data_IF_222391425544
#
_entry.id   IF_222391425544
#
_cell.length_a   1.000
_cell.length_b   1.000
_cell.length_c   1.000
_cell.angle_alpha   90.00
_cell.angle_beta   90.00
_cell.angle_gamma   90.00
#
_symmetry.space_group_name_H-M   'P 1'
#
loop_
_entity.id
_entity.type
_entity.pdbx_description
1 polymer ?
#
# COMPACT_ATOMS: atom_id res chain seq x y z
N UNK A 1 -5.20 -1.31 -26.02
CA UNK A 1 -3.68 -2.38 -25.20
C UNK A 1 -3.37 -3.10 -26.71
N UNK A 2 -1.86 -2.91 -26.43
CA UNK A 2 -1.44 -4.15 -27.18
C UNK A 2 -1.33 -5.87 -26.57
N UNK A 3 -2.37 -6.76 -26.95
CA UNK A 3 -2.99 -7.80 -26.27
C UNK A 3 -1.83 -8.92 -26.70
N UNK A 4 -0.68 -8.64 -27.62
CA UNK A 4 0.44 -9.36 -27.54
C UNK A 4 1.52 -9.23 -27.15
N UNK A 5 1.54 -8.38 -26.13
CA UNK A 5 2.66 -8.38 -25.02
C UNK A 5 2.10 -8.75 -23.49
N UNK A 6 0.61 -8.44 -23.58
CA UNK A 6 0.55 -8.33 -22.47
C UNK A 6 -0.69 -9.87 -22.12
N UNK A 7 -0.26 -10.68 -21.23
CA UNK A 7 -0.69 -12.00 -20.32
C UNK A 7 -1.49 -11.88 -19.36
N UNK A 8 -2.67 -12.17 -19.83
CA UNK A 8 -3.79 -11.86 -18.30
C UNK A 8 -3.37 -12.63 -17.54
N UNK A 9 -3.25 -12.45 -16.48
CA UNK A 9 -2.58 -13.56 -15.29
C UNK A 9 -4.17 -13.59 -14.39
N UNK A 10 -4.67 -12.53 -14.26
CA UNK A 10 -5.70 -12.14 -12.72
C UNK A 10 -7.22 -11.86 -13.16
N UNK A 11 -8.30 -12.65 -12.57
CA UNK A 11 -9.26 -11.96 -12.74
C UNK A 11 -10.18 -11.70 -12.25
N UNK A 12 -10.70 -10.68 -11.11
CA UNK A 12 -11.84 -11.11 -9.83
C UNK A 12 -13.29 -10.08 -10.59
N UNK A 13 -14.30 -10.45 -9.77
CA UNK A 13 -15.22 -9.42 -9.83
C UNK A 13 -15.32 -7.95 -9.96
N UNK A 14 -13.31 -7.50 -9.37
CA UNK A 14 -13.37 -6.05 -8.85
C UNK A 14 -12.27 -5.84 -9.69
N UNK A 15 -11.43 -6.80 -10.88
CA UNK A 15 -10.11 -6.20 -11.04
C UNK A 15 -9.75 -7.22 -12.26
N UNK A 16 -9.28 -6.67 -13.33
CA UNK A 16 -8.48 -7.87 -14.16
C UNK A 16 -6.88 -7.18 -14.19
N UNK A 17 -6.03 -7.98 -13.99
CA UNK A 17 -4.61 -7.84 -14.24
C UNK A 17 -4.33 -8.71 -15.17
N UNK A 18 -2.81 -8.14 -16.09
CA UNK A 18 -2.02 -8.13 -17.30
C UNK A 18 -0.90 -7.99 -16.58
N UNK A 19 -0.33 -9.05 -17.10
CA UNK A 19 1.11 -8.97 -17.36
C UNK A 19 1.74 -9.11 -18.21
N UNK A 20 3.42 -7.92 -18.20
CA UNK A 20 4.49 -8.21 -19.14
C UNK A 20 5.74 -7.72 -18.74
N UNK A 21 6.95 -8.32 -19.34
CA UNK A 21 8.16 -8.10 -19.25
C UNK A 21 8.44 -7.14 -19.98
N UNK A 22 8.53 -5.94 -19.75
CA UNK A 22 9.44 -5.14 -20.68
C UNK A 22 10.64 -4.12 -20.30
N UNK A 23 11.18 -3.67 -21.30
CA UNK A 23 12.51 -2.97 -21.09
C UNK A 23 12.34 -1.33 -20.79
N UNK A 24 12.71 -0.74 -19.48
CA UNK A 24 12.38 0.55 -19.51
C UNK A 24 13.30 1.48 -19.82
N UNK A 25 13.11 2.16 -20.79
CA UNK A 25 14.54 2.74 -21.44
C UNK A 25 15.27 3.76 -20.53
N UNK A 26 14.10 4.51 -19.21
CA UNK A 26 15.09 5.44 -17.99
C UNK A 26 15.77 5.04 -17.30
N UNK A 27 15.08 3.79 -16.79
CA UNK A 27 15.62 2.74 -15.56
C UNK A 27 16.98 2.09 -16.50
N UNK A 28 16.87 1.81 -17.75
CA UNK A 28 17.50 0.98 -18.17
C UNK A 28 18.00 -0.48 -18.18
N UNK A 29 16.83 -0.85 -17.56
CA UNK A 29 16.43 -2.24 -16.70
C UNK A 29 15.39 -3.05 -17.12
N UNK A 30 14.94 -4.38 -17.51
CA UNK A 30 13.66 -5.51 -17.63
C UNK A 30 13.16 -4.81 -16.82
N UNK A 31 11.94 -4.69 -16.74
CA UNK A 31 11.01 -4.09 -15.53
C UNK A 31 9.57 -5.39 -15.61
N UNK A 32 8.66 -5.55 -14.85
CA UNK A 32 7.53 -6.74 -15.18
C UNK A 32 6.45 -5.45 -14.53
N UNK A 33 5.49 -5.38 -15.60
CA UNK A 33 4.25 -4.48 -15.58
C UNK A 33 3.20 -4.97 -15.46
N UNK A 34 2.66 -4.85 -14.22
CA UNK A 34 1.35 -5.00 -13.83
C UNK A 34 0.12 -4.01 -14.21
N UNK A 35 -0.70 -4.34 -15.72
CA UNK A 35 -1.88 -3.54 -15.79
C UNK A 35 -3.12 -4.04 -15.78
N UNK A 36 -3.56 -3.01 -14.48
CA UNK A 36 -4.72 -3.50 -13.68
C UNK A 36 -5.69 -2.76 -13.93
N UNK A 37 -6.65 -3.06 -13.98
CA UNK A 37 -8.77 -2.89 -15.15
C UNK A 37 -9.26 -3.20 -13.54
N UNK A 38 -9.77 -1.86 -13.32
CA UNK A 38 -10.94 -1.77 -11.88
C UNK A 38 -11.92 -1.54 -12.83
N UNK A 39 -13.32 -2.87 -12.23
CA UNK A 39 -14.01 -2.71 -12.47
C UNK A 39 -15.34 -2.44 -11.31
N UNK A 40 -16.73 -2.10 -12.23
CA UNK A 40 -17.54 -1.58 -11.26
C UNK A 40 -18.87 -2.86 -10.85
N UNK A 41 -19.40 -3.09 -10.25
CA UNK A 41 -20.90 -4.18 -9.81
C UNK A 41 -21.02 -4.08 -10.99
N UNK A 42 -21.34 -3.63 -12.69
CA UNK A 42 -21.79 -3.55 -13.79
C UNK A 42 -20.29 -4.40 -14.49
N UNK A 43 -19.12 -4.69 -14.35
CA UNK A 43 -18.32 -5.12 -15.01
C UNK A 43 -17.42 -4.53 -15.65
N UNK A 44 -17.59 -2.81 -15.69
CA UNK A 44 -17.23 -2.07 -16.80
C UNK A 44 -15.67 -1.56 -16.53
N UNK A 45 -15.11 -1.33 -16.99
CA UNK A 45 -13.61 -0.60 -16.47
C UNK A 45 -14.43 0.84 -16.22
N UNK A 46 -13.90 0.83 -14.95
CA UNK A 46 -13.64 2.30 -14.10
C UNK A 46 -12.69 3.40 -13.99
N UNK A 47 -11.66 2.63 -13.94
CA UNK A 47 -9.92 3.22 -14.27
C UNK A 47 -8.98 2.07 -14.02
N UNK A 48 -7.93 2.48 -14.87
CA UNK A 48 -7.43 1.16 -15.06
C UNK A 48 -5.79 2.07 -14.37
N UNK A 49 -5.27 1.68 -14.29
CA UNK A 49 -3.64 1.71 -13.34
C UNK A 49 -2.33 0.62 -13.90
N UNK A 50 -1.44 1.40 -14.20
CA UNK A 50 -0.30 0.86 -14.25
C UNK A 50 0.35 0.83 -13.35
N UNK A 51 1.28 -0.69 -12.72
CA UNK A 51 2.41 -0.79 -11.77
C UNK A 51 3.48 -1.47 -11.93
N UNK A 52 4.87 -1.40 -11.51
CA UNK A 52 6.01 -2.14 -12.41
C UNK A 52 6.55 -2.13 -11.20
N UNK A 53 7.94 -3.38 -11.37
CA UNK A 53 8.96 -3.96 -10.45
C UNK A 53 10.00 -3.69 -11.55
N UNK A 54 10.87 -3.68 -10.83
CA UNK A 54 12.43 -4.12 -11.48
C UNK A 54 12.95 -5.53 -11.04
N UNK A 55 12.09 -5.78 -10.11
CA UNK A 55 11.96 -7.71 -9.76
C UNK A 55 11.12 -8.29 -10.83
N UNK A 56 11.28 -8.99 -11.86
CA UNK A 56 10.98 -9.37 -12.96
C UNK A 56 10.30 -10.95 -12.46
N UNK A 57 10.79 -11.44 -11.35
CA UNK A 57 10.19 -12.53 -11.28
C UNK A 57 9.26 -12.80 -9.81
N UNK A 58 8.75 -11.36 -9.52
CA UNK A 58 7.36 -11.54 -8.82
C UNK A 58 6.14 -11.77 -9.66
N UNK A 59 5.31 -11.92 -8.78
CA UNK A 59 3.69 -11.97 -9.04
C UNK A 59 2.84 -10.37 -9.10
N UNK A 60 2.64 -10.66 -10.49
CA UNK A 60 2.00 -9.42 -10.61
C UNK A 60 0.60 -8.79 -9.55
N UNK A 61 -0.01 -10.09 -8.63
CA UNK A 61 -0.77 -9.83 -8.04
C UNK A 61 -0.32 -9.00 -7.00
N UNK A 62 1.18 -9.75 -6.40
CA UNK A 62 2.15 -9.21 -5.11
C UNK A 62 2.56 -7.52 -5.49
N UNK A 63 2.96 -7.43 -6.53
CA UNK A 63 2.93 -5.88 -7.23
C UNK A 63 2.02 -5.11 -6.44
N UNK A 64 0.73 -5.67 -7.18
CA UNK A 64 -0.39 -4.62 -7.09
C UNK A 64 -0.74 -4.14 -5.54
N UNK A 65 -0.46 -5.51 -4.92
CA UNK A 65 -0.79 -5.57 -3.39
C UNK A 65 0.77 -4.53 -2.97
N UNK A 66 1.44 -4.57 -2.88
CA UNK A 66 2.94 -3.84 -2.33
C UNK A 66 2.33 -2.07 -2.53
N UNK A 67 2.11 -1.69 -3.96
CA UNK A 67 1.37 -0.85 -4.42
C UNK A 67 0.17 0.19 -3.61
N UNK A 68 -0.45 -0.58 -3.39
CA UNK A 68 -1.47 -0.30 -2.74
C UNK A 68 -1.31 -0.28 -1.07
N UNK A 69 -0.48 -1.39 -0.53
CA UNK A 69 0.29 -0.88 0.45
C UNK A 69 1.18 0.20 0.93
N UNK A 70 1.70 0.83 -0.06
CA UNK A 70 2.35 1.66 -0.13
C UNK A 70 1.75 3.20 0.52
N UNK A 71 0.74 3.47 0.20
CA UNK A 71 -0.18 4.51 0.48
C UNK A 71 -1.01 4.35 2.42
N UNK A 72 -0.80 3.59 2.96
CA UNK A 72 -0.91 3.61 4.01
C UNK A 72 0.69 3.52 4.68
N UNK A 73 1.38 4.03 3.95
CA UNK A 73 2.76 4.73 4.88
C UNK A 73 2.40 5.64 4.93
N UNK A 74 1.45 6.69 4.07
CA UNK A 74 1.25 7.87 4.11
C UNK A 74 0.52 8.68 5.61
N UNK A 75 -0.24 7.48 5.85
CA UNK A 75 -1.50 7.70 7.06
C UNK A 75 -0.38 7.80 8.06
N UNK A 76 0.65 6.71 8.43
CA UNK A 76 1.72 6.99 9.59
C UNK A 76 2.34 8.05 9.68
N UNK A 77 2.45 8.90 8.72
CA UNK A 77 3.26 9.96 8.65
C UNK A 77 2.83 11.08 8.68
N UNK A 78 1.26 11.40 7.98
CA UNK A 78 0.32 12.19 8.50
C UNK A 78 0.00 12.33 9.84
N UNK A 79 -0.40 11.10 10.70
CA UNK A 79 -1.24 10.76 12.02
C UNK A 79 0.22 11.67 12.56
N UNK A 80 1.59 10.62 12.56
CA UNK A 80 2.76 11.61 12.72
C UNK A 80 2.53 13.10 13.01
N UNK A 81 2.71 13.66 12.10
CA UNK A 81 2.59 15.24 11.91
C UNK A 81 1.41 15.78 12.55
N UNK A 82 0.55 14.89 12.45
CA UNK A 82 -1.08 16.04 12.77
C UNK A 82 -1.44 15.50 14.30
N UNK A 83 -1.15 14.34 14.54
CA UNK A 83 -1.24 14.06 16.34
C UNK A 83 -0.39 13.77 17.16
N UNK A 84 0.65 13.69 16.85
CA UNK A 84 2.15 13.17 17.80
C UNK A 84 3.52 14.46 17.20
N UNK A 85 2.95 15.79 17.30
CA UNK A 85 4.02 16.72 16.90
C UNK A 85 4.99 16.66 16.05
N UNK A 86 5.46 15.27 14.80
CA UNK A 86 6.16 15.03 14.10
C UNK A 86 7.05 15.84 13.17
N UNK A 87 6.64 17.25 12.83
CA UNK A 87 7.42 18.70 12.38
C UNK A 87 7.68 19.94 13.51
N UNK A 88 6.92 19.71 14.94
CA UNK A 88 7.12 20.55 15.80
C UNK A 88 8.25 20.80 16.34
N UNK A 89 9.47 19.86 16.33
CA UNK A 89 10.65 20.02 16.83
C UNK A 89 11.49 20.87 16.29
N UNK A 90 12.17 22.02 17.18
CA UNK A 90 12.56 22.75 16.69
C UNK A 90 14.25 23.07 17.31
N UNK A 91 14.72 21.64 17.88
CA UNK A 91 16.07 21.71 18.03
C UNK A 91 16.68 21.86 17.01
N UNK A 92 17.88 21.92 17.02
CA UNK A 92 18.98 22.04 16.45
C UNK A 92 20.32 21.38 16.40
N UNK A 93 20.31 20.06 17.74
CA UNK A 93 21.19 19.32 17.55
C UNK A 93 20.33 17.91 17.06
N UNK A 94 21.59 17.09 16.28
CA UNK A 94 20.95 16.11 15.29
C UNK A 94 20.39 15.02 16.26
N UNK A 95 20.97 14.89 17.66
CA UNK A 95 20.57 13.82 18.63
C UNK A 95 19.35 13.92 19.21
N UNK A 96 19.17 15.53 19.54
CA UNK A 96 17.50 15.54 19.68
C UNK A 96 16.42 15.59 18.77
N UNK A 97 17.19 15.93 17.66
CA UNK A 97 15.77 15.97 16.27
C UNK A 97 15.41 13.93 16.21
N UNK A 98 16.74 13.23 16.34
CA UNK A 98 16.50 11.98 16.24
C UNK A 98 15.37 11.24 17.26
N UNK A 99 15.77 11.72 18.67
CA UNK A 99 15.25 11.01 19.83
C UNK A 99 13.38 11.50 19.25
N UNK A 100 13.45 12.96 18.91
CA UNK A 100 11.83 13.41 18.77
C UNK A 100 11.01 12.40 17.82
N UNK A 101 11.57 12.02 16.59
CA UNK A 101 11.38 11.72 15.46
C UNK A 101 11.02 10.26 16.05
N UNK A 102 11.83 9.41 16.87
CA UNK A 102 11.67 8.33 16.85
C UNK A 102 10.92 8.01 18.17
N UNK A 103 10.77 9.09 18.87
CA UNK A 103 9.54 9.60 20.42
C UNK A 103 8.00 9.35 19.37
N UNK A 104 7.66 10.51 18.36
CA UNK A 104 6.61 10.49 17.56
C UNK A 104 6.45 9.51 16.93
N UNK A 105 7.21 8.68 15.93
CA UNK A 105 6.48 7.69 15.50
C UNK A 105 6.54 6.52 16.49
N UNK A 106 7.09 6.24 17.74
CA UNK A 106 6.48 5.29 18.41
C UNK A 106 5.25 5.55 19.26
N UNK A 107 4.66 6.63 19.36
CA UNK A 107 3.63 7.30 19.91
C UNK A 107 2.59 7.14 19.15
N UNK A 108 2.44 6.95 17.78
CA UNK A 108 1.88 6.68 16.45
C UNK A 108 1.64 5.16 16.29
N UNK A 109 2.89 4.43 16.88
CA UNK A 109 2.65 2.78 17.29
C UNK A 109 2.01 2.36 17.94
N UNK A 110 2.29 2.66 18.90
CA UNK A 110 1.47 2.59 20.28
C UNK A 110 -0.31 2.81 20.21
N UNK A 111 -0.35 3.76 19.65
CA UNK A 111 -1.97 4.59 19.12
C UNK A 111 -2.50 3.57 18.40
N UNK A 112 -1.90 2.93 17.21
CA UNK A 112 -2.13 2.25 16.29
C UNK A 112 -2.51 0.51 16.94
N UNK A 113 -1.48 0.14 17.76
CA UNK A 113 -1.74 -1.13 18.48
C UNK A 113 -2.51 -1.05 19.33
N UNK A 114 -3.32 -0.07 20.43
CA UNK A 114 -4.08 -0.19 21.47
C UNK A 114 -5.38 -0.07 20.91
N UNK A 115 -5.48 0.30 19.40
CA UNK A 115 -6.73 0.53 18.83
C UNK A 115 -7.38 -0.79 17.93
N UNK A 116 -6.19 -1.38 17.85
CA UNK A 116 -5.84 -2.64 16.88
C UNK A 116 -6.43 -3.71 17.99
N UNK A 117 -5.99 -3.85 19.18
CA UNK A 117 -6.04 -4.50 20.23
C UNK A 117 -7.81 -4.31 20.81
N UNK A 118 -8.23 -3.17 20.63
CA UNK A 118 -9.30 -2.61 21.18
C UNK A 118 -10.45 -3.53 19.73
N UNK A 119 -10.55 -3.43 18.52
CA UNK A 119 -10.70 -4.02 17.55
C UNK A 119 -10.78 -5.32 17.80
N UNK A 120 -9.98 -6.28 17.78
CA UNK A 120 -10.05 -7.50 17.85
C UNK A 120 -11.17 -8.09 19.14
N UNK A 121 -10.89 -7.35 20.42
CA UNK A 121 -12.37 -7.78 21.27
C UNK A 121 -13.50 -7.44 20.62
N UNK A 122 -13.50 -6.64 20.42
CA UNK A 122 -14.95 -6.20 20.12
C UNK A 122 -15.33 -7.03 18.46
N UNK A 123 -14.46 -7.60 17.58
CA UNK A 123 -14.96 -8.67 17.20
C UNK A 123 -15.36 -9.65 17.48
N UNK A 124 -14.53 -10.43 18.69
CA UNK A 124 -14.62 -11.14 19.44
C UNK A 124 -16.23 -11.34 20.08
N UNK A 125 -16.67 -10.09 20.65
CA UNK A 125 -18.02 -9.95 21.46
C UNK A 125 -18.89 -10.27 20.60
N UNK A 126 -18.93 -9.51 19.25
CA UNK A 126 -20.06 -9.41 17.99
C UNK A 126 -20.40 -11.23 18.10
N UNK A 127 -18.93 -12.01 17.39
CA UNK A 127 -19.35 -13.76 17.52
C UNK A 127 -19.73 -14.51 18.26
N UNK A 128 -19.26 -13.85 19.64
CA UNK A 128 -20.41 -14.55 20.97
C UNK A 128 -21.89 -14.36 20.88
N UNK A 129 -22.21 -13.02 20.45
CA UNK A 129 -23.98 -12.56 20.68
C UNK A 129 -24.60 -13.04 19.27
N UNK A 130 -23.71 -13.76 18.54
CA UNK A 130 -24.35 -14.46 16.96
C UNK A 130 -24.74 -15.71 17.28
N UNK A 131 -24.21 -16.47 18.35
CA UNK A 131 -23.99 -18.10 18.94
C UNK A 131 -25.00 -18.34 19.83
#
# INVERSE_FOLDING_TARGET
MDKRVFKKIFQDDAKVIYEAVVYSISLKVNIKVAYTEYLNEKGEVTNTILYFSTNTSRDSIDIVRYYKARFQMEFIFRDGKQFMGLDNCQARSVEKIHNHVNYAMTAVNIAKAIIRQGNLQKDSMRQTELS
#
